data_IF_064267209313
#
_entry.id   IF_064267209313
#
_cell.length_a   1.000
_cell.length_b   1.000
_cell.length_c   1.000
_cell.angle_alpha   90.00
_cell.angle_beta   90.00
_cell.angle_gamma   90.00
#
_symmetry.space_group_name_H-M   'P 1'
#
loop_
_entity.id
_entity.type
_entity.pdbx_description
1 polymer ?
#
# COMPACT_ATOMS: atom_id res chain seq x y z
N UNK A 1 28.52 1.12 -3.06
CA UNK A 1 27.00 1.29 -2.88
C UNK A 1 26.09 1.30 -4.23
N UNK A 2 25.20 0.55 -3.81
CA UNK A 2 24.15 0.17 -4.91
C UNK A 2 23.53 1.64 -5.10
N UNK A 3 23.33 2.01 -6.68
CA UNK A 3 22.93 3.51 -7.07
C UNK A 3 21.08 2.83 -6.85
N UNK A 4 20.12 3.71 -5.96
CA UNK A 4 18.85 3.81 -5.83
C UNK A 4 18.53 4.32 -7.25
N UNK A 5 18.19 3.24 -8.34
CA UNK A 5 16.80 3.88 -9.62
C UNK A 5 15.73 4.42 -8.98
N UNK A 6 15.23 5.47 -9.51
CA UNK A 6 13.80 6.22 -9.18
C UNK A 6 13.16 5.04 -10.76
N UNK A 7 11.93 4.82 -9.90
CA UNK A 7 10.84 4.43 -10.78
C UNK A 7 10.23 5.14 -11.43
N UNK A 8 10.00 5.49 -12.44
CA UNK A 8 9.12 6.17 -13.03
C UNK A 8 7.91 5.92 -12.65
N UNK A 9 6.91 6.52 -12.16
CA UNK A 9 5.04 6.19 -11.58
C UNK A 9 4.05 6.83 -12.61
N UNK A 10 2.88 6.33 -12.49
CA UNK A 10 1.76 6.99 -12.54
C UNK A 10 0.83 7.07 -11.16
N UNK A 11 0.08 7.53 -10.88
CA UNK A 11 -0.60 7.68 -10.17
C UNK A 11 -2.25 6.83 -10.81
N UNK A 12 -3.01 6.11 -10.54
CA UNK A 12 -4.45 5.70 -10.67
C UNK A 12 -5.26 6.01 -9.67
N UNK A 13 -6.09 6.99 -9.85
CA UNK A 13 -6.92 8.05 -9.16
C UNK A 13 -8.35 7.42 -9.53
N UNK A 14 -9.05 6.98 -9.11
CA UNK A 14 -10.19 6.17 -9.42
C UNK A 14 -11.21 7.25 -9.97
N UNK A 15 -10.98 8.34 -9.26
CA UNK A 15 -12.10 9.83 -9.30
C UNK A 15 -11.54 11.07 -9.05
N UNK A 16 -11.12 11.95 -9.67
CA UNK A 16 -10.33 12.81 -9.56
C UNK A 16 -10.69 14.31 -8.60
N UNK A 17 -12.41 14.43 -8.58
CA UNK A 17 -12.94 15.02 -7.42
C UNK A 17 -12.64 14.43 -5.82
N UNK A 18 -12.12 13.48 -5.28
CA UNK A 18 -12.28 12.56 -4.40
C UNK A 18 -10.92 12.99 -3.99
N UNK A 19 -9.84 12.85 -4.89
CA UNK A 19 -8.68 13.00 -4.91
C UNK A 19 -7.45 13.45 -6.37
N UNK A 20 -6.50 14.50 -5.47
CA UNK A 20 -5.83 15.20 -6.43
C UNK A 20 -4.27 15.04 -6.22
N UNK A 21 -3.16 14.51 -7.56
CA UNK A 21 -1.88 14.50 -7.76
C UNK A 21 -1.68 15.97 -7.41
N UNK A 22 -0.98 16.63 -6.99
CA UNK A 22 -0.18 17.45 -7.12
C UNK A 22 1.58 17.50 -6.71
N UNK A 23 2.31 17.42 -8.16
CA UNK A 23 3.69 16.60 -8.03
C UNK A 23 3.71 15.11 -7.28
N UNK A 24 4.42 15.03 -6.32
CA UNK A 24 4.88 14.29 -5.14
C UNK A 24 3.44 13.84 -4.25
N UNK A 25 2.51 14.03 -4.29
CA UNK A 25 1.54 14.70 -2.95
C UNK A 25 0.34 13.94 -3.61
N UNK A 26 0.05 12.94 -2.89
CA UNK A 26 -1.64 13.03 -2.75
C UNK A 26 -3.07 13.53 -1.83
N UNK A 27 -3.41 14.11 -2.48
CA UNK A 27 -4.43 15.34 -1.29
C UNK A 27 -5.89 14.56 -1.51
N UNK A 28 -6.62 14.78 -0.88
CA UNK A 28 -7.88 13.91 -1.10
C UNK A 28 -8.38 15.11 -0.22
N UNK A 29 -9.73 15.63 -1.24
CA UNK A 29 -10.75 16.37 -1.11
C UNK A 29 -11.59 16.27 -0.17
N UNK A 30 -12.62 17.21 -0.22
CA UNK A 30 -13.30 17.13 0.96
C UNK A 30 -15.12 15.81 0.33
N UNK A 31 -14.95 15.10 -1.12
CA UNK A 31 -15.83 14.37 -1.44
C UNK A 31 -16.03 13.45 -1.52
N UNK A 32 -16.59 12.34 -0.97
CA UNK A 32 -16.84 10.82 -0.18
C UNK A 32 -16.36 10.70 1.49
N UNK A 33 -16.42 9.72 1.76
CA UNK A 33 -15.52 9.25 3.05
C UNK A 33 -14.58 8.67 2.67
N UNK A 34 -14.30 8.07 1.84
CA UNK A 34 -12.53 6.51 1.47
C UNK A 34 -12.21 7.33 -0.08
N UNK A 35 -10.98 7.06 -0.33
CA UNK A 35 -10.20 7.02 -0.83
C UNK A 35 -8.89 6.16 -1.69
N UNK A 36 -8.64 5.80 -2.92
CA UNK A 36 -7.49 4.56 -2.75
C UNK A 36 -6.89 4.84 -3.77
N UNK A 37 -5.30 5.15 -4.11
CA UNK A 37 -4.76 5.49 -4.26
C UNK A 37 -3.89 4.20 -4.53
N UNK A 38 -3.58 3.98 -5.99
CA UNK A 38 -2.80 2.92 -6.43
C UNK A 38 -1.77 3.22 -7.76
N UNK A 39 -0.85 2.74 -8.09
CA UNK A 39 0.71 3.18 -8.56
C UNK A 39 0.92 2.10 -9.73
N UNK A 40 1.01 2.57 -10.56
CA UNK A 40 2.05 1.69 -12.01
C UNK A 40 3.80 2.26 -12.33
N UNK A 41 4.21 1.63 -12.53
CA UNK A 41 4.32 0.37 -12.86
C UNK A 41 3.80 -0.94 -11.77
N UNK A 42 3.09 -2.09 -11.84
CA UNK A 42 3.02 -3.32 -10.98
C UNK A 42 4.70 -3.52 -11.30
N UNK A 43 4.98 -3.91 -9.61
CA UNK A 43 6.37 -4.49 -9.51
C UNK A 43 6.23 -5.80 -9.53
N UNK A 44 7.28 -6.78 -10.31
CA UNK A 44 7.15 -7.77 -10.88
C UNK A 44 7.99 -8.52 -10.49
N UNK A 45 9.32 -7.81 -9.99
CA UNK A 45 10.41 -8.02 -9.31
C UNK A 45 11.38 -7.61 -8.54
N UNK A 46 12.25 -7.77 -8.12
CA UNK A 46 13.24 -7.33 -7.11
C UNK A 46 12.98 -6.34 -5.72
N UNK A 47 13.62 -5.89 -5.05
CA UNK A 47 13.55 -5.04 -4.40
C UNK A 47 13.11 -3.73 -4.65
N UNK A 48 11.46 -3.22 -4.36
CA UNK A 48 11.02 -2.02 -4.48
C UNK A 48 10.65 -1.16 -2.97
N UNK A 49 10.81 -0.18 -2.73
CA UNK A 49 10.64 0.67 -1.50
C UNK A 49 9.49 1.87 -1.93
N UNK A 50 8.50 2.21 -1.47
CA UNK A 50 7.32 3.20 -1.50
C UNK A 50 7.40 3.96 -0.59
N UNK A 51 7.57 5.26 -0.10
CA UNK A 51 6.96 6.04 0.87
C UNK A 51 7.26 6.88 0.67
N UNK A 52 6.99 7.71 2.25
CA UNK A 52 6.45 8.94 2.15
C UNK A 52 6.00 8.95 3.60
N UNK A 53 5.23 10.86 3.89
CA UNK A 53 4.81 11.00 5.09
C UNK A 53 3.51 11.35 4.97
N UNK A 54 2.50 11.38 6.10
CA UNK A 54 0.93 11.31 6.47
C UNK A 54 1.19 12.50 6.78
N UNK A 55 0.50 13.36 6.10
CA UNK A 55 0.16 15.42 6.52
C UNK A 55 -1.21 15.65 6.48
N UNK A 56 -1.87 16.08 8.08
CA UNK A 56 -3.22 16.55 8.28
C UNK A 56 -4.79 15.62 7.77
N UNK A 57 -3.77 14.38 8.16
CA UNK A 57 -4.31 13.29 7.63
C UNK A 57 -5.73 12.99 8.73
N UNK A 58 -6.55 12.36 8.33
CA UNK A 58 -7.74 11.83 9.49
C UNK A 58 -7.02 10.88 10.10
N UNK A 59 -7.79 10.05 11.16
CA UNK A 59 -7.76 9.05 12.47
C UNK A 59 -7.78 7.67 11.71
N UNK A 60 -7.80 7.47 10.44
CA UNK A 60 -8.55 6.29 9.75
C UNK A 60 -7.64 6.33 7.99
N UNK A 61 -6.63 5.51 8.16
CA UNK A 61 -5.83 5.58 6.29
C UNK A 61 -4.92 4.66 6.66
N UNK A 62 -4.66 3.78 5.60
CA UNK A 62 -3.59 2.99 5.64
C UNK A 62 -2.73 2.86 4.32
N UNK A 63 -1.49 2.23 3.87
CA UNK A 63 -0.72 2.34 3.06
C UNK A 63 -0.49 0.85 3.57
N UNK A 64 -0.71 0.04 1.75
CA UNK A 64 -0.14 -1.41 1.81
C UNK A 64 0.12 -1.75 0.20
N UNK A 65 0.57 -3.20 0.03
CA UNK A 65 0.22 -3.39 -1.63
C UNK A 65 -0.86 -4.12 -1.80
N UNK A 66 -0.76 -3.95 -3.74
CA UNK A 66 -2.06 -4.80 -3.85
C UNK A 66 -1.62 -5.75 -5.04
N UNK A 67 -2.65 -6.53 -5.55
CA UNK A 67 -2.05 -7.55 -6.64
C UNK A 67 -2.62 -6.73 -7.81
N UNK A 68 -2.13 -7.11 -8.77
CA UNK A 68 -2.04 -6.13 -9.74
C UNK A 68 -3.53 -6.15 -11.09
N UNK A 69 -4.37 -6.92 -10.15
CA UNK A 69 -5.98 -7.43 -10.61
C UNK A 69 -6.52 -6.68 -9.85
N UNK A 70 -6.35 -6.02 -8.89
CA UNK A 70 -7.14 -4.95 -7.72
C UNK A 70 -7.29 -3.76 -8.67
N UNK A 71 -8.69 -3.72 -8.57
CA UNK A 71 -9.46 -2.66 -9.12
C UNK A 71 -10.48 -1.66 -8.53
N UNK A 72 -9.62 -0.56 -8.03
CA UNK A 72 -10.44 0.52 -6.79
C UNK A 72 -11.29 1.29 -7.61
N UNK A 73 -12.29 1.43 -6.65
CA UNK A 73 -13.48 2.48 -7.11
C UNK A 73 -13.88 3.95 -6.39
N UNK A 74 -13.76 4.71 -6.60
CA UNK A 74 -14.35 5.73 -5.81
C UNK A 74 -15.01 5.45 -4.49
N UNK A 75 -15.09 6.06 -3.49
CA UNK A 75 -15.50 6.29 -2.01
C UNK A 75 -15.79 4.63 -1.78
N UNK A 76 -14.47 3.80 -2.07
CA UNK A 76 -14.43 2.56 -1.91
C UNK A 76 -12.97 2.21 -0.51
N UNK A 77 -12.66 1.73 0.09
CA UNK A 77 -11.88 1.14 0.94
C UNK A 77 -10.81 0.33 0.14
N UNK A 78 -10.05 0.04 0.52
CA UNK A 78 -8.77 -0.85 -0.48
C UNK A 78 -9.58 -2.54 -0.29
N UNK A 79 -10.43 -2.70 0.37
CA UNK A 79 -10.25 -4.34 0.70
C UNK A 79 -11.73 -4.41 -0.12
N UNK A 80 -12.53 -3.19 -0.21
CA UNK A 80 -13.95 -3.38 -0.97
C UNK A 80 -14.05 -3.67 -2.38
N UNK A 81 -15.00 -4.30 -2.99
CA UNK A 81 -15.28 -4.09 -4.69
C UNK A 81 -14.35 -5.51 -5.03
N UNK A 82 -14.37 -6.68 -4.43
CA UNK A 82 -13.77 -7.77 -4.64
C UNK A 82 -11.67 -7.37 -4.41
N UNK A 83 -11.49 -6.84 -3.86
CA UNK A 83 -10.18 -6.47 -3.72
C UNK A 83 -9.89 -6.89 -2.27
N UNK A 84 -10.28 -8.03 -1.19
CA UNK A 84 -10.56 -8.65 0.06
C UNK A 84 -9.19 -9.17 0.39
N UNK A 85 -9.50 -9.61 -1.04
CA UNK A 85 -7.72 -10.90 -1.48
C UNK A 85 -6.88 -10.29 -1.35
N UNK A 86 -7.18 -9.20 -2.04
CA UNK A 86 -6.04 -8.89 -3.71
C UNK A 86 -5.45 -7.62 -2.75
N UNK A 87 -5.34 -7.47 -1.42
CA UNK A 87 -4.66 -6.38 -1.00
C UNK A 87 -4.15 -6.85 0.66
N UNK A 88 -2.87 -5.99 0.96
CA UNK A 88 -2.14 -6.28 2.72
C UNK A 88 -2.64 -4.67 2.81
N UNK A 89 -2.67 -4.29 3.72
CA UNK A 89 -3.11 -3.03 4.66
C UNK A 89 -2.22 -3.05 5.81
N UNK A 90 -1.36 -1.95 6.03
CA UNK A 90 -0.31 -1.45 7.38
C UNK A 90 -1.26 -0.28 7.49
N UNK A 91 -2.22 -0.71 8.66
CA UNK A 91 -3.42 0.52 9.21
C UNK A 91 -2.71 1.90 9.98
N UNK A 92 -2.97 2.60 10.40
CA UNK A 92 -2.77 4.12 11.28
C UNK A 92 -1.99 3.83 12.74
N UNK A 93 -2.78 2.61 13.14
CA UNK A 93 -2.86 2.12 14.42
C UNK A 93 -1.55 1.21 14.66
N UNK A 94 -1.14 0.45 13.48
CA UNK A 94 -0.13 -0.06 13.56
C UNK A 94 -0.56 -1.70 13.44
N UNK A 95 -1.63 -1.77 12.90
CA UNK A 95 -2.40 -2.74 12.63
C UNK A 95 -2.26 -3.64 10.45
N UNK A 96 -1.51 -4.80 10.45
CA UNK A 96 -1.42 -5.33 9.30
C UNK A 96 -2.32 -6.04 9.33
N UNK A 97 -3.41 -5.71 8.57
CA UNK A 97 -4.63 -6.74 7.96
C UNK A 97 -4.20 -7.39 6.35
N UNK A 98 -4.74 -8.52 6.62
CA UNK A 98 -4.84 -9.33 4.99
C UNK A 98 -6.05 -10.14 5.27
N UNK A 99 -6.88 -10.04 4.61
CA UNK A 99 -8.33 -10.48 4.30
C UNK A 99 -8.74 -11.04 5.96
N UNK A 100 -9.12 -12.05 6.47
CA UNK A 100 -9.51 -12.13 7.73
C UNK A 100 -9.09 -11.86 8.93
N UNK A 101 -7.20 -11.78 8.63
CA UNK A 101 -6.17 -11.97 9.62
C UNK A 101 -6.02 -10.32 9.90
N UNK A 102 -5.37 -10.29 11.15
CA UNK A 102 -4.85 -9.18 11.40
C UNK A 102 -3.87 -9.34 12.31
N UNK A 103 -2.34 -8.82 12.23
CA UNK A 103 -1.26 -8.80 13.06
C UNK A 103 -1.15 -7.38 13.66
N UNK A 104 -1.11 -7.02 15.17
CA UNK A 104 -1.45 -6.46 16.37
C UNK A 104 0.29 -6.42 16.64
N UNK A 105 0.10 -5.00 17.24
CA UNK A 105 1.29 -5.05 18.25
C UNK A 105 2.95 -4.20 17.25
N UNK A 106 2.26 -3.56 16.34
CA UNK A 106 3.69 -2.76 15.60
C UNK A 106 3.37 -1.46 16.15
N UNK A 107 4.06 -0.56 15.70
CA UNK A 107 3.99 0.92 16.13
C UNK A 107 3.30 2.02 15.15
N UNK A 108 2.34 2.81 15.93
CA UNK A 108 1.16 3.61 14.41
C UNK A 108 2.23 4.31 14.01
N UNK A 109 1.78 4.74 12.98
CA UNK A 109 1.89 5.54 12.00
C UNK A 109 1.88 7.46 12.32
N UNK A 110 2.83 7.70 12.69
CA UNK A 110 2.00 9.04 13.85
C UNK A 110 2.60 9.92 12.33
N UNK A 111 2.09 11.17 12.80
CA UNK A 111 2.01 12.51 11.57
C UNK A 111 3.05 13.09 11.75
N UNK A 112 3.55 13.44 10.05
CA UNK A 112 4.46 13.68 9.51
C UNK A 112 5.76 12.82 10.24
N UNK A 113 5.48 11.36 10.51
CA UNK A 113 7.08 10.43 10.27
C UNK A 113 7.00 9.67 9.15
N UNK A 114 8.02 9.55 8.47
CA UNK A 114 8.37 8.97 7.42
C UNK A 114 7.70 7.36 7.25
N UNK A 115 6.97 6.83 6.90
CA UNK A 115 6.66 5.42 6.95
C UNK A 115 6.88 4.50 4.99
N UNK A 116 7.53 3.76 4.91
CA UNK A 116 7.49 2.65 3.80
C UNK A 116 7.16 1.41 3.93
N UNK A 117 7.09 1.21 2.73
CA UNK A 117 6.37 -0.19 2.42
C UNK A 117 7.64 -1.07 1.36
N UNK A 118 8.30 -1.77 1.93
CA UNK A 118 9.40 -2.50 1.24
C UNK A 118 9.03 -3.76 0.24
N UNK A 119 9.33 -3.91 -0.57
CA UNK A 119 8.56 -5.28 -0.78
C UNK A 119 9.77 -6.06 -2.29
N UNK A 120 10.54 -7.27 -1.12
CA UNK A 120 11.22 -8.20 -1.95
C UNK A 120 10.77 -9.43 -2.84
N UNK A 121 10.85 -9.57 -4.16
CA UNK A 121 10.18 -10.50 -5.16
C UNK A 121 10.87 -10.87 -5.79
N UNK A 122 11.44 -11.84 -5.08
CA UNK A 122 12.38 -13.20 -5.37
C UNK A 122 11.46 -13.93 -6.87
N UNK A 123 12.16 -14.21 -8.04
CA UNK A 123 11.62 -15.29 -9.10
C UNK A 123 12.14 -16.38 -8.27
N UNK A 124 11.36 -17.41 -7.40
CA UNK A 124 11.67 -18.37 -6.77
C UNK A 124 11.32 -19.61 -8.03
N UNK A 125 12.17 -20.18 -9.04
CA UNK A 125 12.33 -20.79 -9.34
C UNK A 125 12.56 -21.66 -8.85
N UNK A 126 10.65 -22.94 -8.81
CA UNK A 126 11.09 -24.27 -7.95
C UNK A 126 11.68 -24.95 -6.99
N UNK A 127 10.99 -25.36 -5.53
CA UNK A 127 11.94 -26.07 -4.87
C UNK A 127 12.32 -25.75 -3.43
N UNK A 128 11.92 -24.93 -3.27
CA UNK A 128 12.72 -24.80 -1.38
C UNK A 128 11.62 -24.56 -0.44
N UNK A 129 10.49 -24.63 -0.50
CA UNK A 129 9.69 -24.87 0.81
C UNK A 129 10.57 -25.86 2.28
N UNK A 130 11.40 -24.66 2.08
CA UNK A 130 12.56 -24.83 3.85
C UNK A 130 11.22 -25.21 5.02
N UNK A 131 11.15 -26.27 5.23
CA UNK A 131 10.43 -26.53 6.67
C UNK A 131 11.19 -25.70 7.81
N UNK A 132 10.31 -24.88 8.61
CA UNK A 132 10.86 -25.00 9.94
C UNK A 132 10.10 -25.48 11.05
N UNK A 133 10.30 -26.28 12.03
CA UNK A 133 9.43 -26.47 12.88
C UNK A 133 9.80 -25.87 13.68
N UNK A 134 8.92 -25.74 14.79
CA UNK A 134 9.04 -24.24 15.83
C UNK A 134 9.08 -25.24 16.87
N UNK A 135 10.46 -25.24 17.68
CA UNK A 135 10.81 -25.61 19.09
C UNK A 135 10.00 -24.44 20.12
#
# INVERSE_FOLDING_TARGET
PSSLSTIAYQSIIPDPDHVKQQENKIIRTNKGIRSTVAFNPAVTSGIVRFGGFFKDHPNLFSIGIADSSAVFGSNKSPAEGGNYEKTVCYYEDGDLGHIEDCIEGNSRIEENKTVAVERNISHSDDRQRRIWPMR
#
